data_IF_766540394295
#
_entry.id   IF_766540394295
#
_cell.length_a   1.000
_cell.length_b   1.000
_cell.length_c   1.000
_cell.angle_alpha   90.00
_cell.angle_beta   90.00
_cell.angle_gamma   90.00
#
_symmetry.space_group_name_H-M   'P 1'
#
loop_
_entity.id
_entity.type
_entity.pdbx_description
1 polymer ?
#
# COMPACT_ATOMS: atom_id res chain seq x y z
N UNK A 1 129.59 76.86 36.80
CA UNK A 1 128.62 76.71 37.60
C UNK A 1 127.76 76.96 36.68
N UNK A 2 126.06 76.19 36.82
CA UNK A 2 125.38 76.37 35.73
C UNK A 2 123.83 76.91 35.77
N UNK A 3 123.08 77.43 35.31
CA UNK A 3 121.18 77.64 35.16
C UNK A 3 121.10 78.71 35.03
N UNK A 4 120.05 78.52 34.58
CA UNK A 4 118.92 78.05 33.68
C UNK A 4 117.90 78.72 32.68
N UNK A 5 117.73 78.76 31.59
CA UNK A 5 117.13 79.33 30.59
C UNK A 5 115.50 79.72 30.90
N UNK A 6 114.90 80.49 31.73
CA UNK A 6 113.65 80.95 31.86
C UNK A 6 112.78 80.79 30.34
N UNK A 7 111.70 80.25 30.28
CA UNK A 7 110.59 80.28 28.93
C UNK A 7 109.95 81.35 28.73
N UNK A 8 109.85 81.61 27.42
CA UNK A 8 109.23 82.39 26.53
C UNK A 8 107.64 82.23 26.92
N UNK A 9 106.91 82.91 27.19
CA UNK A 9 105.36 83.07 27.48
C UNK A 9 104.67 82.69 26.42
N UNK A 10 104.63 82.50 25.10
CA UNK A 10 104.11 82.26 24.12
C UNK A 10 104.48 80.77 23.90
N UNK A 11 105.52 79.63 23.95
CA UNK A 11 105.41 78.64 24.22
C UNK A 11 104.43 77.93 25.44
N UNK A 12 104.28 78.54 26.37
CA UNK A 12 103.21 77.85 27.42
C UNK A 12 102.02 78.13 27.04
N UNK A 13 101.21 79.70 26.24
CA UNK A 13 100.30 79.24 25.90
C UNK A 13 100.11 78.46 24.38
N UNK A 14 100.60 77.71 24.06
CA UNK A 14 100.73 77.36 22.42
C UNK A 14 100.67 75.58 23.04
N UNK A 15 101.21 75.54 24.21
CA UNK A 15 101.26 74.65 24.51
C UNK A 15 99.82 73.85 25.19
N UNK A 16 99.40 75.07 26.06
CA UNK A 16 98.07 75.12 26.95
C UNK A 16 97.08 74.84 25.73
N UNK A 17 97.09 75.52 24.37
CA UNK A 17 96.24 75.66 23.58
C UNK A 17 96.20 74.12 23.16
N UNK A 18 97.68 73.57 22.46
CA UNK A 18 97.29 72.27 21.85
C UNK A 18 96.52 71.19 22.94
N UNK A 19 97.10 71.29 23.83
CA UNK A 19 96.63 70.51 24.94
C UNK A 19 94.95 70.16 25.69
N UNK A 20 94.49 71.72 25.30
CA UNK A 20 93.36 71.56 24.96
C UNK A 20 92.48 70.96 23.87
N UNK A 21 93.01 71.52 22.58
CA UNK A 21 92.41 71.06 21.24
C UNK A 21 92.68 69.24 21.36
N UNK A 22 93.79 68.88 22.05
CA UNK A 22 94.08 66.96 22.01
C UNK A 22 92.67 66.74 22.96
N UNK A 23 92.15 67.33 24.09
CA UNK A 23 91.22 67.00 24.88
C UNK A 23 90.10 66.72 24.27
N UNK A 24 89.58 68.00 23.67
CA UNK A 24 88.45 67.96 22.89
C UNK A 24 88.49 67.27 21.88
N UNK A 25 89.20 66.88 20.80
CA UNK A 25 89.74 65.79 19.84
C UNK A 25 89.25 64.42 20.90
N UNK A 26 89.81 64.30 21.25
CA UNK A 26 89.91 63.15 22.33
C UNK A 26 88.31 62.59 23.09
N UNK A 27 87.87 63.71 23.71
CA UNK A 27 86.29 63.70 23.91
C UNK A 27 85.41 63.49 22.84
N UNK A 28 85.81 63.84 21.45
CA UNK A 28 84.86 63.51 20.10
C UNK A 28 85.36 62.37 19.80
N UNK A 29 86.57 61.81 19.71
CA UNK A 29 86.58 60.46 19.37
C UNK A 29 86.17 59.19 20.75
N UNK A 30 85.48 59.53 21.57
CA UNK A 30 85.10 59.12 22.43
C UNK A 30 83.60 59.02 22.59
N UNK A 31 83.58 60.08 22.20
CA UNK A 31 81.85 60.23 22.13
C UNK A 31 81.32 59.75 20.55
N UNK A 32 82.04 59.81 19.76
CA UNK A 32 81.50 59.14 18.07
C UNK A 32 81.83 57.21 18.10
N UNK A 33 82.83 56.96 19.44
CA UNK A 33 83.34 55.37 19.77
C UNK A 33 81.93 54.62 20.72
N UNK A 34 81.54 55.63 21.46
CA UNK A 34 80.19 55.31 22.14
C UNK A 34 78.95 55.14 21.10
N UNK A 35 78.67 56.33 20.70
CA UNK A 35 77.47 56.28 19.80
C UNK A 35 77.75 55.31 18.69
N UNK A 36 78.90 54.73 18.53
CA UNK A 36 78.86 53.67 17.21
C UNK A 36 78.49 52.51 17.88
N UNK A 37 79.19 52.42 19.08
CA UNK A 37 79.25 51.04 20.15
C UNK A 37 77.39 51.55 20.32
N UNK A 38 76.65 52.05 21.00
CA UNK A 38 75.17 52.22 21.16
C UNK A 38 74.12 51.76 20.02
N UNK A 39 74.98 52.34 18.48
CA UNK A 39 74.10 51.98 17.44
C UNK A 39 74.33 50.45 17.01
N UNK A 40 75.60 50.01 17.33
CA UNK A 40 75.64 48.86 16.70
C UNK A 40 75.23 47.52 17.82
N UNK A 41 74.88 47.71 18.84
CA UNK A 41 74.01 46.98 20.07
C UNK A 41 72.61 46.90 19.57
N UNK A 42 72.52 48.20 19.24
CA UNK A 42 70.64 48.44 18.74
C UNK A 42 70.48 47.57 17.77
N UNK A 43 71.43 47.68 17.02
CA UNK A 43 71.08 46.73 15.75
C UNK A 43 71.05 45.29 15.60
N UNK A 44 72.06 45.37 16.37
CA UNK A 44 72.26 43.73 16.53
C UNK A 44 71.29 42.71 17.86
N UNK A 45 70.41 43.16 18.83
CA UNK A 45 70.20 43.18 19.77
C UNK A 45 68.33 43.39 19.71
N UNK A 46 67.88 44.56 19.57
CA UNK A 46 66.90 44.98 19.28
C UNK A 46 65.82 44.65 18.10
N UNK A 47 66.53 44.69 17.10
CA UNK A 47 65.74 43.78 15.58
C UNK A 47 65.38 42.32 15.52
N UNK A 48 65.82 41.43 15.89
CA UNK A 48 65.76 39.88 15.48
C UNK A 48 64.91 39.75 16.76
N UNK A 49 64.69 40.46 17.97
CA UNK A 49 63.61 40.48 18.91
C UNK A 49 62.48 40.71 18.43
N UNK A 50 62.33 41.90 17.60
CA UNK A 50 61.15 42.19 16.63
C UNK A 50 60.94 41.38 15.69
N UNK A 51 61.38 40.74 14.85
CA UNK A 51 61.32 39.65 14.03
C UNK A 51 60.95 38.45 13.94
N UNK A 52 61.27 37.88 15.73
CA UNK A 52 61.18 37.16 16.38
C UNK A 52 59.71 36.81 16.97
N UNK A 53 59.46 38.43 17.72
CA UNK A 53 57.96 38.10 17.87
C UNK A 53 56.89 38.19 17.04
N UNK A 54 57.26 38.61 15.74
CA UNK A 54 56.45 38.45 14.29
C UNK A 54 56.33 37.27 14.25
N UNK A 55 57.13 36.35 13.94
CA UNK A 55 57.44 35.05 13.87
C UNK A 55 56.68 33.99 14.86
N UNK A 56 56.43 34.38 15.85
CA UNK A 56 55.45 33.99 17.43
C UNK A 56 54.41 34.12 17.22
N UNK A 57 54.36 35.51 17.07
CA UNK A 57 52.68 35.39 16.57
C UNK A 57 51.97 34.96 15.27
N UNK A 58 52.55 35.02 14.30
CA UNK A 58 52.05 34.10 13.11
C UNK A 58 51.94 32.65 13.38
N UNK A 59 52.82 32.45 13.76
CA UNK A 59 52.91 30.60 14.63
C UNK A 59 51.55 30.58 14.99
N UNK A 60 51.76 31.42 16.72
CA UNK A 60 50.52 31.20 17.22
C UNK A 60 48.98 31.49 16.77
N UNK A 61 48.96 32.73 15.37
CA UNK A 61 47.68 32.74 14.66
C UNK A 61 47.50 31.44 14.08
N UNK A 62 48.67 30.63 13.16
CA UNK A 62 48.45 29.68 12.39
C UNK A 62 48.06 28.42 13.10
N UNK A 63 48.66 28.29 14.40
CA UNK A 63 48.36 27.29 15.31
C UNK A 63 46.88 27.33 16.16
N UNK A 64 46.37 28.59 16.34
CA UNK A 64 44.96 28.95 16.63
C UNK A 64 43.99 28.94 15.93
N UNK A 65 44.26 29.09 14.28
CA UNK A 65 43.60 28.42 12.90
C UNK A 65 43.21 27.01 12.67
N UNK A 66 44.52 26.33 12.87
CA UNK A 66 44.56 24.84 12.80
C UNK A 66 43.50 24.32 13.84
N UNK A 67 43.62 24.87 15.34
CA UNK A 67 43.04 24.51 16.66
C UNK A 67 41.62 24.51 15.89
N UNK A 68 41.43 25.77 15.08
CA UNK A 68 39.61 25.86 15.03
C UNK A 68 39.20 25.05 13.76
N UNK A 69 40.18 24.69 12.73
CA UNK A 69 39.87 23.88 11.86
C UNK A 69 39.92 22.81 12.18
N UNK A 70 40.85 22.16 13.19
CA UNK A 70 40.39 21.17 13.90
C UNK A 70 39.12 20.69 14.59
N UNK A 71 38.81 21.45 15.57
CA UNK A 71 37.15 21.38 16.21
C UNK A 71 36.29 21.41 15.59
N UNK A 72 36.38 22.33 14.04
CA UNK A 72 35.10 22.43 12.94
C UNK A 72 35.60 20.81 12.03
N UNK A 73 36.20 20.25 11.97
CA UNK A 73 36.10 19.12 11.58
C UNK A 73 36.02 18.11 11.93
N UNK A 74 35.83 17.75 13.55
CA UNK A 74 35.81 17.26 14.73
C UNK A 74 34.02 17.22 15.24
N UNK A 75 33.43 18.34 14.99
CA UNK A 75 32.29 18.84 14.86
C UNK A 75 31.55 18.13 13.82
N UNK A 76 31.99 18.35 12.73
CA UNK A 76 31.12 18.03 11.52
C UNK A 76 31.25 16.61 11.29
N UNK A 77 32.49 15.12 11.69
CA UNK A 77 32.69 14.44 11.70
C UNK A 77 31.49 13.47 12.72
N UNK A 78 31.15 14.47 13.89
CA UNK A 78 30.33 13.64 15.57
C UNK A 78 29.37 14.01 14.37
N UNK A 79 28.57 15.49 13.78
CA UNK A 79 27.33 15.09 13.06
C UNK A 79 27.17 14.16 12.01
N UNK A 80 28.18 13.79 11.21
CA UNK A 80 27.98 12.96 10.13
C UNK A 80 27.82 11.49 11.34
N UNK A 81 28.29 11.00 12.17
CA UNK A 81 28.31 10.08 12.57
C UNK A 81 27.08 9.84 13.25
N UNK A 82 26.27 10.82 14.16
CA UNK A 82 24.92 10.57 14.78
C UNK A 82 24.27 10.90 13.69
N UNK A 83 24.35 10.96 12.39
CA UNK A 83 23.10 11.16 11.18
C UNK A 83 23.54 10.02 10.47
N UNK A 84 24.44 9.22 10.15
CA UNK A 84 24.43 7.73 9.68
C UNK A 84 23.93 6.39 11.13
N UNK A 85 24.46 6.86 12.50
CA UNK A 85 23.68 6.42 13.26
C UNK A 85 22.54 5.94 13.52
N UNK A 86 21.47 7.12 13.14
CA UNK A 86 19.66 7.56 12.67
C UNK A 86 19.49 6.82 11.65
N UNK A 87 20.18 7.47 10.39
CA UNK A 87 19.95 6.21 9.43
C UNK A 87 20.19 4.86 9.36
N UNK A 88 21.41 4.20 9.76
CA UNK A 88 21.22 3.00 10.29
C UNK A 88 20.28 2.40 11.07
N UNK A 89 19.27 3.26 12.13
CA UNK A 89 18.49 2.71 13.19
C UNK A 89 17.19 2.82 12.24
N UNK A 90 16.86 3.76 11.52
CA UNK A 90 15.68 3.87 10.75
C UNK A 90 15.86 2.40 9.29
N UNK A 91 16.73 2.26 9.05
CA UNK A 91 17.12 1.29 8.35
C UNK A 91 16.80 -0.31 8.81
N UNK A 92 17.39 -0.07 9.96
CA UNK A 92 17.11 -1.67 10.55
C UNK A 92 15.74 -1.74 10.82
N UNK A 93 14.74 -0.84 11.19
CA UNK A 93 13.45 -0.66 11.72
C UNK A 93 12.48 -1.35 10.35
N UNK A 94 13.39 -0.56 8.75
CA UNK A 94 12.47 -0.84 7.69
C UNK A 94 12.65 -2.49 7.28
N UNK A 95 13.73 -2.70 7.61
CA UNK A 95 14.05 -3.90 7.63
C UNK A 95 13.17 -5.43 8.48
N UNK A 96 13.02 -4.91 9.47
CA UNK A 96 12.40 -5.75 10.00
C UNK A 96 10.56 -5.77 10.02
N UNK A 97 10.25 -4.47 9.43
CA UNK A 97 8.69 -4.10 9.39
C UNK A 97 8.51 -5.08 7.93
N UNK A 98 9.63 -5.11 6.73
CA UNK A 98 9.67 -5.57 5.48
C UNK A 98 9.68 -7.25 5.67
N UNK A 99 10.38 -7.65 6.82
CA UNK A 99 10.55 -9.08 6.96
C UNK A 99 9.25 -10.02 7.69
N UNK A 100 8.58 -8.69 8.91
CA UNK A 100 7.22 -9.41 9.75
C UNK A 100 6.53 -9.20 8.11
N UNK A 101 6.51 -8.45 7.59
CA UNK A 101 5.48 -7.79 6.03
C UNK A 101 5.43 -9.40 5.10
N UNK A 102 6.78 -9.77 5.28
CA UNK A 102 7.03 -10.89 4.37
C UNK A 102 6.67 -12.83 5.21
N UNK A 103 6.91 -12.93 6.43
CA UNK A 103 6.43 -13.53 7.19
C UNK A 103 4.85 -13.69 7.33
N UNK A 104 4.22 -12.81 7.08
CA UNK A 104 2.94 -12.53 7.32
C UNK A 104 2.31 -13.27 5.73
N UNK A 105 2.30 -12.43 4.93
CA UNK A 105 1.73 -12.80 3.05
C UNK A 105 2.59 -14.22 3.36
N UNK A 106 3.44 -14.92 3.85
CA UNK A 106 3.65 -16.53 3.75
C UNK A 106 2.84 -16.93 4.25
N UNK A 107 2.08 -16.16 5.58
CA UNK A 107 1.07 -17.49 6.38
C UNK A 107 -0.15 -17.29 5.45
N UNK A 108 -0.46 -16.01 5.16
CA UNK A 108 -1.32 -15.68 4.27
C UNK A 108 -1.74 -16.37 3.45
N UNK A 109 -0.69 -16.90 2.90
CA UNK A 109 -0.51 -17.61 1.27
C UNK A 109 -0.90 -19.27 1.59
N UNK A 110 -0.02 -19.70 2.59
CA UNK A 110 -0.28 -20.68 3.26
C UNK A 110 -2.01 -21.04 3.65
N UNK A 111 -2.44 -20.00 4.26
CA UNK A 111 -4.12 -20.49 4.75
C UNK A 111 -4.90 -20.13 3.47
N UNK A 112 -4.48 -19.31 2.41
CA UNK A 112 -5.28 -19.58 0.92
C UNK A 112 -5.00 -20.84 0.25
N UNK A 113 -3.87 -21.55 0.29
CA UNK A 113 -3.88 -22.54 -0.52
C UNK A 113 -4.39 -24.02 0.62
N UNK A 114 -4.76 -23.95 1.70
CA UNK A 114 -5.34 -24.64 2.50
C UNK A 114 -6.99 -24.53 2.53
N UNK A 115 -7.17 -23.05 2.32
CA UNK A 115 -8.63 -23.35 2.20
C UNK A 115 -9.26 -23.60 0.49
N UNK A 116 -8.27 -23.12 -0.27
CA UNK A 116 -8.53 -23.83 -1.53
C UNK A 116 -8.32 -25.55 -1.23
N UNK A 117 -7.80 -26.00 -0.84
CA UNK A 117 -7.75 -27.68 -0.59
C UNK A 117 -9.22 -28.14 -0.18
N UNK A 118 -10.12 -27.25 0.85
CA UNK A 118 -10.56 -27.54 1.56
C UNK A 118 -12.08 -26.72 0.82
N UNK A 119 -12.16 -26.02 -0.25
CA UNK A 119 -13.12 -25.77 -1.23
C UNK A 119 -13.21 -26.96 -1.92
N UNK A 120 -11.70 -27.58 -2.31
CA UNK A 120 -11.97 -28.78 -3.70
C UNK A 120 -12.88 -30.04 -3.37
N UNK A 121 -12.38 -30.02 -1.83
CA UNK A 121 -12.65 -31.01 -1.28
C UNK A 121 -14.23 -31.34 -1.07
N UNK A 122 -14.89 -29.83 -0.59
CA UNK A 122 -16.37 -29.48 -0.83
C UNK A 122 -16.71 -29.74 -2.03
N UNK A 123 -16.39 -29.27 -3.09
CA UNK A 123 -16.60 -29.46 -4.35
C UNK A 123 -16.72 -30.88 -4.75
N UNK A 124 -15.97 -31.66 -4.42
CA UNK A 124 -16.02 -33.67 -5.22
C UNK A 124 -17.04 -33.79 -4.36
N UNK A 125 -17.51 -33.86 -2.83
CA UNK A 125 -18.79 -34.03 -1.81
C UNK A 125 -20.15 -33.74 -2.50
N UNK A 126 -19.84 -32.31 -3.25
CA UNK A 126 -21.13 -32.29 -3.65
C UNK A 126 -21.48 -32.91 -4.73
N UNK A 127 -20.27 -32.60 -5.83
CA UNK A 127 -20.26 -33.56 -7.03
C UNK A 127 -21.00 -35.07 -6.90
N UNK A 128 -20.58 -36.27 -6.08
CA UNK A 128 -20.74 -36.76 -5.74
C UNK A 128 -22.37 -37.25 -4.85
N UNK A 129 -22.86 -36.08 -4.22
CA UNK A 129 -24.04 -36.09 -3.20
C UNK A 129 -25.02 -35.74 -4.90
N UNK A 130 -24.69 -34.87 -5.53
CA UNK A 130 -25.42 -34.39 -6.80
C UNK A 130 -25.91 -36.12 -7.65
N UNK A 131 -24.79 -36.77 -8.04
CA UNK A 131 -24.66 -37.77 -8.73
C UNK A 131 -25.64 -39.05 -7.89
N UNK A 132 -25.65 -38.95 -6.84
CA UNK A 132 -26.55 -40.00 -5.81
C UNK A 132 -27.66 -39.57 -6.02
N UNK A 133 -28.25 -38.29 -6.19
CA UNK A 133 -29.66 -37.76 -5.55
C UNK A 133 -30.48 -37.91 -7.36
N UNK A 134 -29.24 -37.68 -8.36
CA UNK A 134 -29.57 -38.23 -9.80
C UNK A 134 -30.47 -39.50 -10.02
N UNK A 135 -29.43 -40.02 -9.24
CA UNK A 135 -29.63 -42.16 -9.54
C UNK A 135 -30.75 -42.16 -8.82
N UNK A 136 -30.90 -41.76 -7.58
CA UNK A 136 -32.37 -41.95 -6.39
C UNK A 136 -33.53 -41.17 -7.22
N UNK A 137 -33.62 -39.85 -7.93
CA UNK A 137 -34.74 -39.63 -8.58
C UNK A 137 -34.73 -40.35 -9.79
N UNK A 138 -33.86 -40.81 -10.70
CA UNK A 138 -34.32 -41.85 -11.76
C UNK A 138 -35.08 -42.52 -11.51
N UNK A 139 -34.43 -43.87 -9.83
CA UNK A 139 -35.24 -44.71 -9.48
C UNK A 139 -36.03 -44.51 -9.28
N UNK A 140 -36.88 -43.35 -8.80
CA UNK A 140 -37.95 -42.81 -8.36
C UNK A 140 -39.15 -42.50 -9.77
N UNK A 141 -38.26 -42.08 -10.83
CA UNK A 141 -39.11 -42.14 -11.72
C UNK A 141 -39.57 -43.16 -12.30
N UNK A 142 -38.76 -44.30 -12.32
CA UNK A 142 -39.16 -45.59 -13.06
C UNK A 142 -40.11 -46.60 -12.12
N UNK A 143 -39.82 -46.37 -10.80
CA UNK A 143 -40.85 -46.90 -9.78
C UNK A 143 -41.78 -46.49 -9.49
N UNK A 144 -42.30 -44.94 -10.52
CA UNK A 144 -43.56 -44.22 -10.51
C UNK A 144 -44.29 -44.47 -12.46
N UNK A 145 -43.52 -44.51 -13.32
CA UNK A 145 -43.50 -45.57 -14.58
C UNK A 145 -44.11 -47.08 -14.13
N UNK A 146 -43.71 -47.47 -13.59
CA UNK A 146 -44.03 -49.11 -13.37
C UNK A 146 -45.69 -48.87 -12.16
N UNK A 147 -45.81 -48.45 -11.37
CA UNK A 147 -46.64 -47.82 -10.83
C UNK A 147 -48.09 -47.48 -11.77
N UNK A 148 -47.81 -46.36 -12.47
CA UNK A 148 -49.04 -46.52 -13.43
C UNK A 148 -49.12 -47.32 -14.41
N UNK A 149 -48.17 -48.33 -14.76
CA UNK A 149 -48.42 -49.30 -15.73
C UNK A 149 -49.34 -50.51 -14.85
N UNK A 150 -48.95 -50.67 -13.49
CA UNK A 150 -49.65 -51.50 -12.41
C UNK A 150 -51.15 -50.88 -12.37
N UNK A 151 -51.38 -49.73 -12.44
CA UNK A 151 -52.82 -49.19 -12.33
C UNK A 151 -53.56 -48.74 -13.32
N UNK A 152 -53.43 -49.47 -14.47
CA UNK A 152 -53.64 -49.24 -15.62
C UNK A 152 -55.03 -50.73 -15.74
N UNK A 153 -54.74 -51.44 -14.79
CA UNK A 153 -55.64 -52.09 -14.53
C UNK A 153 -56.85 -51.48 -13.60
N UNK A 154 -57.30 -50.51 -12.97
CA UNK A 154 -58.06 -50.47 -12.22
C UNK A 154 -58.88 -49.05 -12.92
N UNK A 155 -60.33 -49.15 -12.75
CA UNK A 155 -61.48 -48.08 -13.54
C UNK A 155 -61.71 -47.54 -13.05
N UNK A 156 -61.17 -46.56 -12.80
CA UNK A 156 -60.69 -45.12 -12.38
C UNK A 156 -59.39 -44.37 -12.85
N UNK A 157 -59.55 -43.36 -13.91
CA UNK A 157 -58.41 -42.78 -14.59
C UNK A 157 -57.29 -42.43 -13.28
N UNK A 158 -56.19 -43.59 -13.25
CA UNK A 158 -54.85 -43.20 -12.03
C UNK A 158 -53.77 -42.36 -13.18
N UNK A 159 -54.34 -41.83 -14.16
CA UNK A 159 -53.50 -40.93 -14.61
C UNK A 159 -53.57 -39.41 -14.26
N UNK A 160 -54.14 -38.84 -13.92
CA UNK A 160 -55.18 -38.07 -13.30
C UNK A 160 -54.47 -37.84 -11.94
N UNK A 161 -54.74 -38.69 -11.39
CA UNK A 161 -53.82 -38.61 -9.91
C UNK A 161 -52.57 -38.07 -9.80
N UNK A 162 -51.75 -38.56 -10.53
CA UNK A 162 -50.25 -39.02 -10.62
C UNK A 162 -49.74 -37.89 -11.69
N UNK A 163 -50.52 -37.07 -12.55
CA UNK A 163 -49.90 -35.77 -12.66
C UNK A 163 -49.08 -34.58 -11.95
N UNK A 164 -49.58 -34.27 -10.59
CA UNK A 164 -48.95 -33.52 -9.62
C UNK A 164 -47.94 -34.18 -9.35
N UNK A 165 -48.02 -35.40 -8.59
CA UNK A 165 -46.52 -35.74 -8.91
C UNK A 165 -45.40 -35.42 -9.64
N UNK A 166 -45.58 -36.27 -11.16
CA UNK A 166 -44.51 -36.21 -12.12
C UNK A 166 -44.40 -34.71 -12.51
N UNK A 167 -45.01 -34.03 -12.34
CA UNK A 167 -45.45 -32.09 -12.43
C UNK A 167 -43.76 -32.00 -11.09
N UNK A 168 -44.21 -31.90 -9.99
CA UNK A 168 -42.91 -32.08 -8.90
C UNK A 168 -41.82 -32.47 -9.13
N UNK A 169 -41.65 -34.07 -10.14
CA UNK A 169 -40.77 -34.53 -10.05
C UNK A 169 -39.70 -34.08 -11.45
N UNK A 170 -40.43 -33.74 -12.38
CA UNK A 170 -39.70 -32.82 -13.29
C UNK A 170 -39.00 -31.32 -12.85
N UNK A 171 -40.04 -30.69 -11.88
CA UNK A 171 -39.12 -29.43 -11.45
C UNK A 171 -38.16 -29.61 -10.28
N UNK A 172 -37.58 -30.68 -9.73
CA UNK A 172 -36.90 -31.26 -8.47
C UNK A 172 -35.45 -31.30 -10.24
N UNK A 173 -36.09 -32.33 -10.81
CA UNK A 173 -35.06 -33.14 -12.13
C UNK A 173 -34.33 -31.12 -12.61
N UNK A 174 -35.48 -30.20 -13.42
CA UNK A 174 -34.52 -29.88 -13.90
C UNK A 174 -33.75 -28.40 -12.30
N UNK A 175 -33.93 -28.04 -11.33
CA UNK A 175 -33.54 -27.58 -10.84
C UNK A 175 -32.31 -28.15 -10.00
N UNK A 176 -32.07 -29.62 -10.00
CA UNK A 176 -31.42 -30.36 -9.52
C UNK A 176 -29.57 -29.71 -10.91
N UNK A 177 -30.92 -29.89 -12.46
CA UNK A 177 -29.50 -29.52 -13.41
C UNK A 177 -29.46 -28.25 -13.54
N UNK A 178 -29.99 -26.71 -12.87
CA UNK A 178 -29.63 -25.89 -13.25
C UNK A 178 -28.42 -26.40 -11.74
N UNK A 179 -28.43 -26.40 -11.21
CA UNK A 179 -27.26 -26.37 -9.26
C UNK A 179 -26.10 -27.27 -10.52
N UNK A 180 -26.28 -27.75 -11.30
CA UNK A 180 -24.65 -28.35 -11.95
C UNK A 180 -24.50 -28.19 -13.04
N UNK A 181 -24.95 -27.18 -13.53
CA UNK A 181 -24.55 -26.32 -14.37
C UNK A 181 -23.67 -25.18 -13.83
N UNK A 182 -24.22 -24.47 -12.65
CA UNK A 182 -23.36 -23.33 -11.94
C UNK A 182 -22.27 -24.31 -11.22
N UNK A 183 -22.15 -25.30 -10.90
CA UNK A 183 -21.17 -26.02 -10.82
C UNK A 183 -19.91 -26.07 -11.76
N UNK A 184 -20.45 -26.41 -12.98
CA UNK A 184 -19.26 -26.17 -14.25
C UNK A 184 -18.95 -25.00 -14.74
N UNK A 185 -19.73 -23.63 -14.34
CA UNK A 185 -19.39 -22.62 -14.70
C UNK A 185 -18.32 -22.53 -13.37
N UNK A 186 -18.71 -22.41 -12.07
CA UNK A 186 -17.28 -22.18 -11.35
C UNK A 186 -15.88 -23.20 -11.44
N UNK A 187 -16.51 -24.33 -11.74
CA UNK A 187 -14.89 -24.59 -12.39
C UNK A 187 -14.38 -24.17 -13.88
N UNK A 188 -15.33 -23.49 -14.26
CA UNK A 188 -14.67 -22.48 -15.98
C UNK A 188 -14.40 -23.96 -16.98
N UNK A 189 -15.84 -24.38 -16.66
CA UNK A 189 -16.16 -25.79 -17.87
C UNK A 189 -17.19 -25.52 -18.61
N UNK A 190 -17.49 -24.65 -19.11
CA UNK A 190 -18.51 -23.63 -19.71
C UNK A 190 -19.24 -24.25 -20.71
N UNK A 191 -18.60 -25.46 -21.90
CA UNK A 191 -19.33 -26.19 -22.61
C UNK A 191 -20.02 -27.68 -22.11
N UNK A 192 -19.81 -27.76 -20.57
CA UNK A 192 -20.45 -28.72 -19.89
C UNK A 192 -21.75 -28.21 -19.03
N UNK A 193 -21.65 -26.81 -18.63
CA UNK A 193 -22.46 -26.01 -18.02
C UNK A 193 -23.75 -26.01 -19.19
N UNK A 194 -23.52 -25.91 -20.02
CA UNK A 194 -24.39 -25.39 -21.61
C UNK A 194 -24.71 -26.47 -21.67
N UNK A 195 -24.09 -27.88 -22.10
CA UNK A 195 -25.04 -28.72 -22.12
C UNK A 195 -25.58 -29.10 -21.13
N UNK A 196 -25.87 -29.24 -19.55
CA UNK A 196 -26.53 -29.10 -18.54
C UNK A 196 -27.87 -27.89 -18.36
N UNK A 197 -27.59 -27.02 -18.75
CA UNK A 197 -28.91 -26.02 -19.09
C UNK A 197 -29.56 -26.49 -20.15
N UNK A 198 -29.37 -27.16 -21.47
CA UNK A 198 -29.85 -27.81 -22.42
C UNK A 198 -31.04 -28.86 -22.18
N UNK A 199 -30.24 -29.88 -20.95
CA UNK A 199 -31.08 -30.78 -20.20
C UNK A 199 -32.27 -30.19 -19.24
N UNK A 200 -31.48 -29.27 -18.80
CA UNK A 200 -32.83 -28.35 -17.69
C UNK A 200 -34.19 -27.60 -18.50
N UNK A 201 -33.33 -26.99 -19.54
CA UNK A 201 -34.60 -26.75 -20.53
C UNK A 201 -35.33 -27.91 -20.88
N UNK A 202 -35.06 -29.28 -21.40
CA UNK A 202 -35.89 -30.76 -21.65
C UNK A 202 -36.54 -31.16 -21.04
N UNK A 203 -36.26 -31.20 -19.17
CA UNK A 203 -37.00 -31.24 -18.27
C UNK A 203 -37.97 -30.59 -18.06
N UNK A 204 -37.61 -29.06 -18.23
CA UNK A 204 -39.20 -27.62 -18.12
C UNK A 204 -39.79 -28.42 -19.07
N UNK A 205 -39.63 -28.26 -20.55
CA UNK A 205 -40.89 -28.43 -21.49
C UNK A 205 -41.16 -29.80 -21.25
N UNK A 206 -40.92 -30.87 -20.67
CA UNK A 206 -41.55 -32.05 -20.09
C UNK A 206 -42.52 -32.03 -19.31
N UNK A 207 -43.06 -30.72 -18.35
CA UNK A 207 -43.73 -30.42 -17.58
C UNK A 207 -45.16 -30.22 -18.30
N UNK A 208 -45.23 -29.43 -19.24
CA UNK A 208 -46.18 -29.00 -20.07
C UNK A 208 -47.18 -29.37 -19.98
N UNK A 209 -47.10 -31.35 -20.73
CA UNK A 209 -48.60 -31.74 -20.24
C UNK A 209 -49.02 -32.03 -18.92
N UNK A 210 -48.42 -32.25 -17.96
CA UNK A 210 -48.42 -32.29 -16.63
C UNK A 210 -49.65 -31.03 -15.84
N UNK A 211 -49.11 -29.85 -16.45
CA UNK A 211 -49.52 -28.53 -16.35
C UNK A 211 -50.84 -27.84 -16.35
N UNK A 212 -51.41 -27.18 -15.33
CA UNK A 212 -52.30 -26.29 -15.84
C UNK A 212 -51.99 -25.19 -16.36
N UNK A 213 -53.20 -24.45 -17.20
CA UNK A 213 -52.59 -23.44 -18.16
C UNK A 213 -51.94 -22.54 -17.01
N UNK A 214 -51.91 -21.98 -16.45
CA UNK A 214 -51.75 -21.00 -15.39
C UNK A 214 -50.18 -21.25 -15.37
N UNK A 215 -49.75 -22.79 -14.58
CA UNK A 215 -48.72 -23.25 -14.80
C UNK A 215 -47.42 -23.27 -16.19
N UNK A 216 -48.28 -23.45 -16.91
CA UNK A 216 -47.86 -23.55 -18.35
C UNK A 216 -47.18 -21.97 -18.83
N UNK A 217 -47.56 -21.01 -18.39
CA UNK A 217 -47.09 -19.62 -18.77
C UNK A 217 -46.03 -19.66 -17.81
N UNK A 218 -45.82 -19.92 -16.36
CA UNK A 218 -44.90 -20.23 -16.06
C UNK A 218 -43.76 -21.00 -16.75
N UNK A 219 -43.96 -21.74 -16.46
CA UNK A 219 -42.58 -23.16 -17.35
C UNK A 219 -42.24 -22.35 -18.54
N UNK A 220 -43.29 -21.89 -19.22
CA UNK A 220 -42.65 -21.06 -20.74
C UNK A 220 -41.71 -19.68 -20.52
N UNK A 221 -42.01 -19.03 -19.25
CA UNK A 221 -41.13 -18.01 -18.86
C UNK A 221 -39.88 -18.40 -17.94
N UNK A 222 -39.75 -20.14 -17.86
CA UNK A 222 -38.45 -20.56 -16.89
C UNK A 222 -37.63 -20.64 -18.49
N UNK A 223 -38.57 -21.64 -19.45
CA UNK A 223 -37.25 -21.74 -20.43
C UNK A 223 -36.80 -20.84 -21.18
N UNK A 224 -37.74 -19.45 -21.54
CA UNK A 224 -37.00 -18.57 -22.29
C UNK A 224 -35.77 -17.56 -21.16
N UNK A 225 -36.26 -17.95 -19.92
CA UNK A 225 -34.95 -17.36 -19.47
C UNK A 225 -33.82 -18.38 -19.43
N UNK A 226 -33.90 -19.95 -19.15
CA UNK A 226 -32.76 -20.56 -19.43
C UNK A 226 -32.09 -20.45 -20.79
N UNK A 227 -33.07 -19.95 -22.18
CA UNK A 227 -32.08 -19.83 -23.73
C UNK A 227 -31.26 -18.76 -23.34
N UNK A 228 -31.74 -17.57 -22.26
CA UNK A 228 -31.40 -16.41 -22.39
C UNK A 228 -29.82 -16.64 -21.97
N UNK A 229 -29.91 -17.38 -20.70
CA UNK A 229 -28.60 -18.09 -19.94
C UNK A 229 -27.68 -18.88 -20.56
N UNK A 230 -28.46 -19.22 -21.28
CA UNK A 230 -27.37 -20.31 -22.19
C UNK A 230 -27.02 -19.52 -23.70
N UNK A 231 -27.23 -18.28 -23.81
CA UNK A 231 -26.34 -17.55 -24.74
C UNK A 231 -25.42 -16.45 -24.16
N UNK A 232 -25.55 -16.73 -22.60
CA UNK A 232 -24.41 -15.97 -21.94
C UNK A 232 -23.15 -16.85 -21.89
N UNK A 233 -23.26 -17.95 -22.14
CA UNK A 233 -22.05 -18.77 -22.16
C UNK A 233 -21.14 -19.18 -23.46
N UNK A 234 -19.86 -18.74 -23.70
CA UNK A 234 -18.98 -18.73 -22.67
C UNK A 234 -18.28 -16.93 -22.10
N UNK A 235 -19.00 -16.45 -23.15
CA UNK A 235 -18.73 -14.60 -22.94
C UNK A 235 -18.93 -13.51 -21.69
N UNK A 236 -20.04 -14.30 -20.60
CA UNK A 236 -20.50 -13.95 -19.92
C UNK A 236 -20.89 -14.76 -19.16
N UNK A 237 -20.17 -15.55 -17.99
CA UNK A 237 -20.08 -16.27 -16.92
C UNK A 237 -20.81 -16.17 -15.77
N UNK A 238 -20.43 -15.49 -15.01
CA UNK A 238 -20.55 -14.59 -14.09
C UNK A 238 -21.92 -14.07 -14.18
N UNK A 239 -22.63 -13.67 -15.13
CA UNK A 239 -23.73 -13.11 -15.40
C UNK A 239 -24.82 -14.55 -15.65
N UNK A 240 -24.21 -15.16 -16.44
CA UNK A 240 -24.92 -16.46 -16.59
C UNK A 240 -25.12 -17.34 -14.41
N UNK A 241 -24.38 -17.33 -14.10
CA UNK A 241 -24.15 -17.82 -12.35
C UNK A 241 -25.27 -17.32 -12.25
N UNK A 242 -25.26 -15.69 -11.90
CA UNK A 242 -26.42 -14.72 -10.91
C UNK A 242 -27.66 -15.30 -11.45
N UNK A 243 -28.23 -15.49 -12.87
CA UNK A 243 -29.22 -15.42 -13.78
C UNK A 243 -29.73 -16.84 -13.08
N UNK A 244 -29.03 -18.04 -13.20
CA UNK A 244 -29.29 -19.59 -12.98
C UNK A 244 -29.55 -19.36 -11.60
N UNK A 245 -29.27 -18.96 -10.51
CA UNK A 245 -29.06 -18.34 -8.85
C UNK A 245 -30.80 -18.23 -8.85
N UNK A 246 -31.23 -17.10 -9.69
CA UNK A 246 -32.36 -16.10 -9.46
C UNK A 246 -33.51 -17.15 -10.16
N UNK A 247 -32.99 -17.97 -11.16
CA UNK A 247 -34.17 -18.99 -11.75
C UNK A 247 -34.30 -20.08 -10.72
N UNK A 248 -33.48 -20.67 -10.23
CA UNK A 248 -33.47 -21.32 -9.19
C UNK A 248 -34.26 -21.26 -8.06
N UNK A 249 -34.26 -19.65 -7.18
CA UNK A 249 -34.84 -19.43 -6.23
C UNK A 249 -36.30 -19.61 -6.91
N UNK A 250 -36.75 -18.87 -8.18
CA UNK A 250 -38.11 -18.99 -8.25
C UNK A 250 -38.34 -20.38 -8.53
N UNK A 251 -37.75 -21.44 -8.99
CA UNK A 251 -38.60 -22.62 -9.03
C UNK A 251 -38.80 -22.88 -8.13
N UNK A 252 -37.45 -22.77 -6.72
CA UNK A 252 -37.86 -23.52 -5.37
C UNK A 252 -39.13 -22.61 -4.85
N UNK A 253 -39.90 -21.58 -5.26
CA UNK A 253 -41.15 -21.08 -5.12
C UNK A 253 -42.30 -22.00 -5.50
N UNK A 254 -41.93 -22.78 -6.45
CA UNK A 254 -42.80 -23.56 -7.10
C UNK A 254 -43.78 -22.75 -8.14
N UNK A 255 -44.97 -23.43 -8.21
CA UNK A 255 -46.34 -22.96 -9.08
C UNK A 255 -47.34 -22.00 -8.17
N UNK A 256 -46.61 -21.73 -6.67
CA UNK A 256 -47.51 -20.65 -5.54
C UNK A 256 -46.84 -18.76 -6.04
N UNK A 257 -47.84 -18.48 -7.07
CA UNK A 257 -47.86 -17.17 -7.21
C UNK A 257 -48.94 -17.46 -5.93
N UNK A 258 -48.94 -16.81 -5.10
CA UNK A 258 -49.24 -15.96 -3.99
C UNK A 258 -50.40 -14.72 -4.98
N UNK A 259 -51.52 -14.66 -4.82
CA UNK A 259 -52.00 -13.65 -5.04
C UNK A 259 -51.65 -12.34 -4.09
N UNK A 260 -50.49 -11.78 -5.32
CA UNK A 260 -49.97 -10.23 -4.89
C UNK A 260 -50.65 -9.40 -6.01
N UNK A 261 -51.93 -9.98 -6.92
CA UNK A 261 -52.18 -9.13 -8.05
C UNK A 261 -52.70 -7.42 -6.99
N UNK A 262 -51.51 -6.59 -7.86
CA UNK A 262 -51.84 -5.45 -7.05
C UNK A 262 -53.14 -4.97 -7.54
N UNK A 263 -53.99 -3.96 -6.30
CA UNK A 263 -55.14 -3.93 -6.35
C UNK A 263 -54.76 -2.42 -6.50
N UNK A 264 -54.64 -1.81 -7.60
CA UNK A 264 -54.34 -0.57 -8.70
C UNK A 264 -55.78 -0.53 -9.69
N UNK A 265 -56.72 -0.10 -8.63
CA UNK A 265 -57.57 0.63 -9.27
C UNK A 265 -57.62 2.20 -9.04
N UNK A 266 -57.01 2.56 -10.42
CA UNK A 266 -57.48 3.76 -10.88
C UNK A 266 -57.84 5.04 -9.85
N UNK A 267 -57.83 6.36 -10.09
CA UNK A 267 -58.52 7.40 -9.82
C UNK A 267 -57.38 8.00 -10.59
N UNK A 268 -58.15 8.08 -11.66
CA UNK A 268 -57.37 9.27 -12.68
C UNK A 268 -58.29 10.95 -12.19
N UNK A 269 -57.55 11.70 -12.14
CA UNK A 269 -58.05 13.14 -12.30
C UNK A 269 -56.60 14.49 -12.88
N UNK A 270 -56.65 15.19 -13.89
CA UNK A 270 -56.28 16.01 -14.05
C UNK A 270 -55.42 17.03 -13.58
N UNK A 271 -54.16 17.57 -13.69
CA UNK A 271 -53.71 19.04 -14.36
C UNK A 271 -52.19 18.74 -14.09
N UNK A 272 -51.63 19.66 -15.17
CA UNK A 272 -50.52 19.92 -15.59
C UNK A 272 -49.54 20.98 -14.35
N UNK A 273 -48.76 20.93 -14.68
CA UNK A 273 -47.46 21.88 -14.65
C UNK A 273 -47.32 23.15 -13.93
N UNK A 274 -46.59 23.23 -13.17
CA UNK A 274 -44.88 24.13 -12.48
C UNK A 274 -45.24 24.61 -11.48
N UNK A 275 -43.41 23.88 -10.93
CA UNK A 275 -42.46 24.44 -10.15
C UNK A 275 -42.35 25.32 -8.96
N UNK A 276 -41.28 25.05 -7.45
CA UNK A 276 -40.06 24.34 -7.52
C UNK A 276 -39.59 24.59 -5.97
N UNK A 277 -38.93 23.63 -5.40
CA UNK A 277 -38.20 23.96 -4.62
C UNK A 277 -38.40 23.18 -3.39
N UNK A 278 -37.85 22.05 -2.70
CA UNK A 278 -36.50 21.92 -2.67
C UNK A 278 -35.92 20.74 -1.55
N UNK A 279 -34.56 20.55 -1.96
CA UNK A 279 -33.45 19.73 -0.98
C UNK A 279 -33.91 18.10 -1.06
N UNK A 280 -32.68 17.88 -1.40
CA UNK A 280 -32.10 16.48 -1.02
C UNK A 280 -31.59 16.74 -0.08
N UNK A 281 -31.20 15.45 1.12
CA UNK A 281 -29.84 15.61 1.95
C UNK A 281 -29.23 14.18 1.48
N UNK A 282 -28.20 14.85 0.68
CA UNK A 282 -26.64 13.25 0.34
C UNK A 282 -26.01 13.23 1.61
N UNK A 283 -26.14 12.09 2.14
CA UNK A 283 -25.01 11.73 3.29
C UNK A 283 -24.05 11.80 3.48
N UNK A 284 -23.17 12.70 4.12
CA UNK A 284 -22.20 12.97 4.52
C UNK A 284 -21.32 12.08 4.75
N UNK A 285 -19.95 12.32 4.50
CA UNK A 285 -18.91 11.35 4.78
C UNK A 285 -18.19 11.67 6.47
N UNK A 286 -18.05 10.48 7.08
CA UNK A 286 -17.30 11.43 8.21
C UNK A 286 -15.86 11.06 7.97
N UNK A 287 -15.66 12.29 8.32
CA UNK A 287 -13.61 12.28 8.54
C UNK A 287 -13.16 11.80 9.57
N UNK A 288 -11.75 10.81 9.34
CA UNK A 288 -11.39 10.03 10.12
C UNK A 288 -10.15 11.28 11.15
N UNK A 289 -10.38 11.03 12.33
CA UNK A 289 -9.68 11.36 13.43
C UNK A 289 -8.25 11.04 13.32
N UNK A 290 -7.09 12.19 13.30
CA UNK A 290 -6.17 11.76 13.70
C UNK A 290 -5.55 12.17 15.06
N UNK A 291 -4.84 11.13 15.86
CA UNK A 291 -4.37 11.10 16.70
C UNK A 291 -3.12 11.90 16.85
N UNK A 292 -3.41 13.10 17.98
CA UNK A 292 -2.28 14.28 18.40
C UNK A 292 -1.36 13.26 18.98
N UNK A 293 0.60 14.14 19.30
CA UNK A 293 1.40 13.69 20.11
C UNK A 293 1.28 13.78 21.48
N UNK A 294 0.98 12.87 22.78
CA UNK A 294 1.33 13.50 23.81
C UNK A 294 2.59 13.63 24.11
N UNK A 295 3.28 14.73 24.46
CA UNK A 295 5.02 15.23 25.38
C UNK A 295 4.56 13.90 26.75
N UNK A 296 5.42 13.79 26.89
CA UNK A 296 5.80 13.22 29.01
C UNK A 296 7.14 13.78 29.07
N UNK A 297 7.17 14.58 30.30
CA UNK A 297 8.42 15.01 31.14
C UNK A 297 9.42 13.79 31.25
#
# INVERSE_FOLDING_TARGET
>A
MTTQSQPSGFVIFLKGLFKLLLAILLGLIIGAALYMAGSYVYQQAVLPTQDNARVVANMQTQYAEENKLLKEKNQQLENRISQLELNQTEQANQLDELQTLLTQSQSDYEAVLKNKEAFLNEFDRLDKNIKTLTEEQNQLAKDFEDLTEQNEQVDEDPQEMLKPLQLELKLLKSMQQINRSRLFILQANYGIAKQEIELAMQFVSEMIPFATPDQQDNILLWQTRLELIGSYLPDQPALANEDLEILWQRMAEGFNETENKSDSTSVMDAESTEAPATHNPTPTAQPTQTPTPTATP
#
